data_IF_703538475161
#
_entry.id   IF_703538475161
#
_cell.length_a   1.000
_cell.length_b   1.000
_cell.length_c   1.000
_cell.angle_alpha   90.00
_cell.angle_beta   90.00
_cell.angle_gamma   90.00
#
_symmetry.space_group_name_H-M   'P 1'
#
loop_
_entity.id
_entity.type
_entity.pdbx_description
1 polymer ?
#
# COMPACT_ATOMS: atom_id res chain seq x y z
N UNK A 1 -16.07 18.60 14.66
CA UNK A 1 -14.72 18.66 14.27
C UNK A 1 -14.13 17.51 13.11
N UNK A 2 -13.51 17.66 12.83
CA UNK A 2 -12.80 16.50 11.59
C UNK A 2 -11.63 16.00 12.59
N UNK A 3 -11.68 14.59 11.94
CA UNK A 3 -11.24 13.00 12.67
C UNK A 3 -9.65 14.43 12.51
N UNK A 4 -9.15 14.77 11.83
CA UNK A 4 -7.77 15.15 10.86
C UNK A 4 -7.16 16.23 11.46
N UNK A 5 -8.16 17.14 12.33
CA UNK A 5 -7.80 18.65 13.21
C UNK A 5 -7.41 18.27 14.39
N UNK A 6 -7.60 16.65 15.07
CA UNK A 6 -7.17 16.04 16.32
C UNK A 6 -5.52 16.70 16.77
N UNK A 7 -5.68 16.97 18.22
CA UNK A 7 -4.16 17.10 18.69
C UNK A 7 -3.97 16.81 20.17
N UNK A 8 -3.10 16.12 20.09
CA UNK A 8 -3.07 16.25 21.79
C UNK A 8 -3.29 16.80 22.87
N UNK A 9 -4.48 16.59 23.71
CA UNK A 9 -4.81 17.54 24.63
C UNK A 9 -6.09 17.99 24.15
N UNK A 10 -6.38 17.49 23.22
CA UNK A 10 -8.12 17.53 22.97
C UNK A 10 -8.97 16.46 23.92
N UNK A 11 -10.14 16.69 23.83
CA UNK A 11 -11.32 16.33 24.80
C UNK A 11 -12.29 15.60 23.59
N UNK A 12 -12.33 14.53 23.48
CA UNK A 12 -13.48 14.27 22.50
C UNK A 12 -14.20 13.29 23.43
N UNK A 13 -15.48 13.46 22.71
CA UNK A 13 -16.47 12.22 22.76
C UNK A 13 -16.87 11.26 21.83
N UNK A 14 -16.92 10.19 22.65
CA UNK A 14 -17.44 9.00 21.99
C UNK A 14 -18.74 8.21 22.39
N UNK A 15 -19.37 7.85 21.47
CA UNK A 15 -20.82 7.25 21.76
C UNK A 15 -20.72 5.67 20.81
N UNK A 16 -21.90 4.84 21.05
CA UNK A 16 -22.08 3.56 20.67
C UNK A 16 -21.85 3.79 19.22
N UNK A 17 -20.96 2.70 18.47
CA UNK A 17 -20.60 2.21 17.51
C UNK A 17 -19.83 3.77 16.71
N UNK A 18 -19.06 4.33 17.58
CA UNK A 18 -17.88 5.43 16.94
C UNK A 18 -16.75 4.80 16.97
N UNK A 19 -15.49 4.93 16.22
CA UNK A 19 -14.33 4.42 15.65
C UNK A 19 -13.73 5.05 16.69
N UNK A 20 -12.44 4.96 17.66
CA UNK A 20 -11.52 5.60 18.25
C UNK A 20 -10.71 6.35 17.17
N UNK A 21 -10.18 7.45 16.85
CA UNK A 21 -9.67 8.30 16.26
C UNK A 21 -8.55 8.30 16.43
N UNK A 22 -7.71 8.07 17.68
CA UNK A 22 -6.53 8.35 18.15
C UNK A 22 -6.06 7.10 19.26
N UNK A 23 -5.01 7.71 19.97
CA UNK A 23 -5.00 7.02 21.63
C UNK A 23 -5.24 8.43 22.52
N UNK A 24 -5.77 7.04 23.52
CA UNK A 24 -6.15 8.29 24.96
C UNK A 24 -6.58 7.85 26.08
N UNK A 25 -6.88 8.62 26.94
CA UNK A 25 -7.28 8.15 28.23
C UNK A 25 -8.58 8.52 28.72
N UNK A 26 -9.49 7.36 29.23
CA UNK A 26 -10.79 7.45 29.64
C UNK A 26 -10.78 8.80 31.04
N UNK A 27 -11.45 9.81 30.76
CA UNK A 27 -12.16 10.82 31.89
C UNK A 27 -12.93 10.48 32.45
N UNK A 28 -13.92 10.06 32.10
CA UNK A 28 -15.60 9.88 32.21
C UNK A 28 -16.53 9.08 31.22
N UNK A 29 -17.35 8.31 32.44
CA UNK A 29 -18.57 7.83 31.10
C UNK A 29 -19.28 7.11 31.60
N UNK A 30 -20.27 6.75 30.75
CA UNK A 30 -21.01 5.29 31.37
C UNK A 30 -20.95 3.93 30.75
N UNK A 31 -20.63 2.73 31.54
CA UNK A 31 -20.52 1.34 31.63
C UNK A 31 -19.62 1.53 29.92
N UNK A 32 -18.17 1.82 29.63
CA UNK A 32 -17.99 1.81 28.33
C UNK A 32 -17.38 0.16 27.93
N UNK A 33 -17.90 -0.07 26.83
CA UNK A 33 -17.44 -1.51 26.04
C UNK A 33 -16.42 -1.42 24.86
N UNK A 34 -15.25 -1.52 25.10
CA UNK A 34 -14.04 -1.20 23.30
C UNK A 34 -14.04 -2.72 22.82
N UNK A 35 -14.33 -3.07 21.48
CA UNK A 35 -14.16 -4.04 20.62
C UNK A 35 -12.78 -3.75 20.16
N UNK A 36 -11.53 -5.00 20.49
CA UNK A 36 -10.23 -4.47 20.40
C UNK A 36 -9.93 -5.98 19.34
N UNK A 37 -11.15 -6.31 18.49
CA UNK A 37 -10.43 -7.06 17.55
C UNK A 37 -10.11 -6.29 16.29
N UNK A 38 -10.71 -5.29 16.11
CA UNK A 38 -9.69 -4.45 14.90
C UNK A 38 -8.23 -4.43 14.96
N UNK A 39 -7.46 -4.50 16.25
CA UNK A 39 -6.06 -4.28 16.67
C UNK A 39 -5.17 -5.55 16.48
N UNK A 40 -5.97 -6.76 17.73
CA UNK A 40 -5.62 -7.58 18.04
C UNK A 40 -5.93 -8.64 16.90
N UNK A 41 -7.15 -8.95 16.25
CA UNK A 41 -7.81 -9.91 15.75
C UNK A 41 -8.31 -10.70 16.31
N UNK A 42 -8.79 -10.59 18.01
CA UNK A 42 -9.26 -11.44 18.93
C UNK A 42 -10.44 -10.58 19.42
N UNK A 43 -11.97 -11.40 18.98
CA UNK A 43 -13.05 -10.98 19.92
C UNK A 43 -13.30 -10.63 20.91
N UNK A 44 -11.65 -10.18 21.67
CA UNK A 44 -12.02 -9.75 23.23
C UNK A 44 -12.88 -8.40 23.67
N UNK A 45 -13.88 -8.38 24.62
CA UNK A 45 -14.33 -7.36 24.55
C UNK A 45 -13.67 -6.61 25.97
N UNK A 46 -12.95 -4.80 25.74
CA UNK A 46 -12.17 -4.52 26.92
C UNK A 46 -13.53 -3.14 27.76
N UNK A 47 -13.70 -3.84 29.59
CA UNK A 47 -14.33 -2.81 30.02
C UNK A 47 -13.29 -1.81 30.48
N UNK A 48 -14.01 -0.55 30.43
CA UNK A 48 -13.11 0.68 30.93
C UNK A 48 -13.54 0.54 32.01
N UNK A 49 -12.49 0.92 32.84
CA UNK A 49 -12.40 1.72 34.03
C UNK A 49 -11.49 2.38 34.75
N UNK A 50 -11.54 2.83 35.81
CA UNK A 50 -10.25 3.38 36.38
C UNK A 50 -8.90 3.06 36.39
N UNK A 51 -8.63 2.14 36.45
CA UNK A 51 -7.65 1.24 36.32
C UNK A 51 -7.41 0.62 35.48
N UNK A 52 -8.14 0.38 34.10
CA UNK A 52 -7.81 0.33 32.66
C UNK A 52 -8.63 1.11 31.89
N UNK A 53 -8.34 2.33 32.01
CA UNK A 53 -8.19 4.01 31.45
C UNK A 53 -7.84 4.19 30.01
N UNK A 54 -7.09 3.14 28.97
CA UNK A 54 -6.61 3.50 27.91
C UNK A 54 -7.52 3.07 26.57
N UNK A 55 -7.48 3.91 26.09
CA UNK A 55 -8.38 3.55 24.48
C UNK A 55 -7.03 3.91 23.12
N UNK A 56 -7.37 2.58 22.71
CA UNK A 56 -6.51 2.56 21.56
C UNK A 56 -6.91 2.94 19.88
N UNK A 57 -6.41 3.94 19.50
CA UNK A 57 -6.82 3.83 17.81
C UNK A 57 -7.29 2.89 17.35
N UNK A 58 -8.20 2.75 16.54
CA UNK A 58 -8.66 1.89 15.28
C UNK A 58 -10.12 0.82 16.52
N UNK A 59 -9.91 1.40 17.47
CA UNK A 59 -10.88 0.31 18.29
C UNK A 59 -12.22 0.98 18.00
N UNK A 60 -13.72 0.20 18.37
CA UNK A 60 -15.26 0.37 18.70
C UNK A 60 -15.25 -0.06 19.62
N UNK A 61 -16.21 1.67 20.01
CA UNK A 61 -17.38 1.54 20.71
C UNK A 61 -18.54 0.32 21.03
N UNK A 62 -18.80 -0.79 21.23
CA UNK A 62 -19.59 -1.66 21.69
C UNK A 62 -21.22 -0.80 22.47
N UNK A 63 -20.43 -0.45 23.68
CA UNK A 63 -21.60 -0.09 24.47
C UNK A 63 -21.33 0.94 25.30
N UNK A 64 -21.63 2.09 25.64
CA UNK A 64 -21.67 2.98 26.50
C UNK A 64 -21.66 4.30 26.22
N UNK A 65 -21.29 5.67 26.55
CA UNK A 65 -20.35 6.76 26.28
C UNK A 65 -19.46 7.59 27.35
N UNK A 66 -18.13 8.20 26.54
CA UNK A 66 -17.19 8.49 27.29
C UNK A 66 -16.71 9.31 26.58
N UNK A 67 -16.10 10.43 27.14
CA UNK A 67 -15.14 11.63 27.42
C UNK A 67 -13.75 10.88 27.60
N UNK A 68 -12.94 11.21 26.37
CA UNK A 68 -11.17 10.58 26.75
C UNK A 68 -11.00 11.78 25.82
N UNK A 69 -9.64 11.94 26.85
CA UNK A 69 -8.27 12.86 26.31
C UNK A 69 -7.73 12.37 25.75
N UNK A 70 -7.06 13.06 24.31
CA UNK A 70 -5.80 12.65 23.49
C UNK A 70 -4.93 12.83 24.13
N UNK A 71 -4.44 11.69 23.95
CA UNK A 71 -2.76 11.93 24.10
C UNK A 71 -1.86 11.91 23.06
N UNK A 72 -1.82 10.47 21.91
CA UNK A 72 -1.27 10.66 21.08
C UNK A 72 -1.86 10.22 19.41
N UNK A 73 -1.34 11.09 18.12
CA UNK A 73 -2.27 11.50 17.15
C UNK A 73 -1.46 10.58 16.03
N UNK A 74 -2.31 10.39 14.46
CA UNK A 74 -1.48 10.17 13.53
C UNK A 74 -0.41 9.01 13.79
N UNK A 75 0.92 8.89 12.86
CA UNK A 75 2.04 7.84 13.12
C UNK A 75 2.46 7.51 14.14
N UNK A 76 1.85 8.18 15.53
CA UNK A 76 3.16 7.77 16.74
C UNK A 76 1.77 6.77 17.74
N UNK A 77 0.70 6.83 17.13
CA UNK A 77 -0.71 5.66 17.78
C UNK A 77 -0.11 4.35 17.50
N UNK A 78 -0.70 3.57 18.87
CA UNK A 78 -0.35 2.18 18.22
C UNK A 78 -0.68 1.31 16.82
N UNK A 79 -2.10 1.96 16.49
CA UNK A 79 -2.58 1.77 15.20
C UNK A 79 -1.26 2.02 13.71
N UNK A 80 -1.12 3.20 14.26
CA UNK A 80 0.49 3.83 13.12
C UNK A 80 1.45 3.07 13.40
N UNK A 81 2.03 3.04 14.53
CA UNK A 81 3.21 1.83 14.25
C UNK A 81 2.71 0.26 13.61
N UNK A 82 1.64 0.19 14.16
CA UNK A 82 1.46 -1.11 13.22
C UNK A 82 1.76 -1.10 12.10
N UNK A 83 0.77 -0.26 11.86
CA UNK A 83 0.62 0.15 10.30
C UNK A 83 2.30 0.31 9.53
N UNK A 84 3.48 1.48 10.24
CA UNK A 84 4.39 1.33 9.80
C UNK A 84 5.30 -0.11 9.73
N UNK A 85 5.15 -0.55 10.82
CA UNK A 85 6.06 -2.14 10.68
C UNK A 85 5.47 -3.55 9.74
N UNK A 86 3.89 -2.88 9.42
CA UNK A 86 3.26 -3.51 8.23
C UNK A 86 3.36 -3.32 6.86
N UNK A 87 4.28 -2.01 6.98
CA UNK A 87 4.27 -1.42 5.57
C UNK A 87 5.88 -1.42 5.26
N UNK A 88 6.67 -1.52 6.13
CA UNK A 88 8.12 -1.61 6.21
C UNK A 88 8.10 -3.31 5.47
N UNK A 89 7.61 -4.14 5.73
CA UNK A 89 7.23 -5.43 5.89
C UNK A 89 6.87 -5.74 4.40
N UNK A 90 6.03 -4.31 3.50
CA UNK A 90 5.35 -4.33 2.56
C UNK A 90 6.17 -3.98 0.98
N UNK A 91 7.32 -3.24 1.42
CA UNK A 91 8.27 -1.97 0.61
C UNK A 91 8.83 -2.72 0.31
N UNK A 92 9.27 -4.16 0.62
CA UNK A 92 9.42 -5.22 -0.09
C UNK A 92 8.92 -6.00 -1.05
N UNK A 93 8.76 -5.42 -2.40
CA UNK A 93 7.57 -5.55 -3.45
C UNK A 93 7.34 -7.14 -2.97
N UNK A 94 6.44 -7.37 -3.14
CA UNK A 94 5.87 -8.94 -2.47
C UNK A 94 6.79 -9.43 -3.73
N UNK A 95 7.77 -10.76 -3.11
CA UNK A 95 8.39 -11.66 -3.96
C UNK A 95 7.75 -12.57 -4.64
N UNK A 96 6.31 -12.55 -5.09
CA UNK A 96 5.66 -12.75 -6.39
C UNK A 96 5.26 -12.27 -7.68
N UNK A 97 5.33 -10.78 -7.51
CA UNK A 97 5.30 -9.67 -8.68
C UNK A 97 6.67 -10.03 -9.52
N UNK A 98 7.84 -9.87 -8.23
CA UNK A 98 9.44 -9.96 -9.62
C UNK A 98 9.28 -10.84 -10.04
N UNK A 99 8.93 -11.93 -9.53
CA UNK A 99 9.51 -13.25 -10.43
C UNK A 99 8.45 -13.13 -11.93
N UNK A 100 7.18 -12.93 -11.64
CA UNK A 100 6.40 -12.96 -12.72
C UNK A 100 6.85 -11.63 -14.15
N UNK A 101 7.37 -11.07 -13.49
CA UNK A 101 7.69 -9.83 -14.32
C UNK A 101 9.16 -10.13 -14.94
N UNK A 102 10.09 -11.07 -14.35
CA UNK A 102 11.11 -11.92 -15.29
C UNK A 102 10.54 -12.84 -15.92
N UNK A 103 9.09 -13.27 -15.66
CA UNK A 103 8.79 -14.33 -17.22
C UNK A 103 8.36 -13.63 -17.86
N UNK A 104 7.67 -12.71 -17.94
CA UNK A 104 7.17 -11.84 -18.76
C UNK A 104 7.88 -11.01 -19.61
N UNK A 105 9.15 -10.68 -19.20
CA UNK A 105 10.11 -10.49 -20.29
C UNK A 105 11.26 -11.09 -20.76
N UNK A 106 11.26 -12.57 -20.42
CA UNK A 106 11.86 -13.88 -21.33
C UNK A 106 10.43 -13.51 -22.93
N UNK A 107 9.50 -14.46 -21.82
CA UNK A 107 8.50 -14.38 -23.51
C UNK A 107 8.46 -13.27 -24.29
N UNK A 108 8.21 -11.66 -23.81
CA UNK A 108 8.48 -10.64 -24.67
C UNK A 108 9.36 -10.98 -25.43
N UNK A 109 10.90 -11.20 -24.87
CA UNK A 109 11.88 -11.21 -26.38
C UNK A 109 11.99 -12.09 -27.09
N UNK A 110 11.49 -13.17 -26.46
CA UNK A 110 11.61 -14.93 -27.60
C UNK A 110 10.11 -14.11 -28.83
N UNK A 111 9.02 -13.47 -28.71
CA UNK A 111 7.69 -13.24 -29.49
C UNK A 111 8.95 -12.42 -30.23
N UNK A 112 9.91 -11.24 -29.59
CA UNK A 112 10.62 -10.33 -30.35
C UNK A 112 11.39 -10.85 -31.55
N UNK A 113 12.28 -11.55 -31.40
CA UNK A 113 13.10 -12.66 -31.87
C UNK A 113 12.28 -13.63 -33.05
N UNK A 114 11.08 -13.88 -32.83
CA UNK A 114 10.13 -14.83 -33.86
C UNK A 114 9.75 -13.83 -34.77
N UNK A 115 9.49 -12.68 -33.95
CA UNK A 115 8.92 -11.61 -35.50
C UNK A 115 9.56 -11.15 -36.24
N UNK A 116 11.04 -10.75 -35.76
CA UNK A 116 12.16 -10.05 -36.50
C UNK A 116 12.46 -11.09 -37.58
N UNK A 117 12.42 -12.64 -36.95
CA UNK A 117 13.01 -13.64 -37.82
C UNK A 117 12.07 -13.82 -39.15
N UNK A 118 10.71 -14.13 -38.73
CA UNK A 118 9.69 -14.14 -39.94
C UNK A 118 9.74 -12.81 -40.61
N UNK A 119 9.84 -11.76 -40.38
CA UNK A 119 9.75 -10.64 -40.76
C UNK A 119 10.83 -10.49 -41.62
N UNK A 120 12.24 -10.99 -41.82
CA UNK A 120 13.02 -11.27 -42.50
C UNK A 120 13.52 -11.90 -43.56
N UNK A 121 12.15 -13.29 -43.26
CA UNK A 121 12.38 -14.45 -43.75
C UNK A 121 11.49 -14.16 -45.42
N UNK A 122 10.13 -13.30 -44.94
CA UNK A 122 9.13 -13.35 -45.88
C UNK A 122 9.85 -11.98 -46.62
N UNK A 123 10.67 -11.11 -46.56
CA UNK A 123 11.09 -9.93 -47.16
C UNK A 123 12.01 -10.42 -47.97
N UNK A 124 12.68 -11.88 -47.41
CA UNK A 124 13.71 -12.48 -48.61
C UNK A 124 13.49 -13.55 -49.60
N UNK A 125 11.95 -13.77 -49.23
CA UNK A 125 11.41 -15.09 -49.99
C UNK A 125 10.64 -14.06 -51.34
N UNK A 126 10.37 -12.70 -51.04
CA UNK A 126 9.27 -11.84 -51.89
C UNK A 126 10.60 -11.06 -52.80
N UNK A 127 11.83 -10.48 -51.87
CA UNK A 127 12.37 -9.90 -53.04
C UNK A 127 13.62 -10.47 -54.19
N UNK A 128 14.16 -11.58 -53.67
CA UNK A 128 15.24 -12.09 -54.23
C UNK A 128 16.44 -11.12 -54.60
N UNK A 129 16.57 -10.40 -53.93
CA UNK A 129 17.80 -9.31 -54.09
C UNK A 129 18.83 -9.44 -52.69
N UNK A 130 19.97 -9.55 -52.29
CA UNK A 130 21.00 -9.53 -51.86
C UNK A 130 21.01 -8.26 -50.33
N UNK A 131 21.65 -8.85 -49.69
CA UNK A 131 21.72 -8.24 -48.14
C UNK A 131 21.98 -6.46 -48.65
N UNK A 132 20.77 -5.54 -48.13
CA UNK A 132 21.17 -4.70 -47.52
C UNK A 132 20.32 -4.59 -46.05
N UNK A 133 21.05 -4.37 -45.01
CA UNK A 133 21.00 -3.95 -43.92
C UNK A 133 20.32 -2.69 -44.00
N UNK A 134 19.68 -1.87 -43.85
CA UNK A 134 19.94 -0.52 -43.75
C UNK A 134 19.98 -0.46 -42.37
N UNK A 135 20.79 0.15 -41.66
CA UNK A 135 21.04 0.70 -40.39
C UNK A 135 20.20 2.01 -39.51
N UNK A 136 19.30 2.19 -40.67
CA UNK A 136 18.07 3.53 -40.05
C UNK A 136 17.27 2.70 -39.04
N UNK A 137 16.85 1.16 -39.64
CA UNK A 137 15.80 0.21 -38.81
C UNK A 137 16.07 0.27 -37.49
N UNK A 138 17.54 -0.16 -37.16
CA UNK A 138 18.67 -0.68 -36.10
C UNK A 138 18.31 0.78 -34.99
N UNK A 139 18.42 2.23 -35.33
CA UNK A 139 18.74 3.52 -34.36
C UNK A 139 17.30 3.71 -34.04
N UNK A 140 16.18 3.33 -34.90
CA UNK A 140 14.57 3.37 -34.35
C UNK A 140 14.24 2.40 -33.19
N UNK A 141 14.96 1.04 -33.32
CA UNK A 141 14.69 0.66 -32.11
C UNK A 141 15.50 0.61 -30.99
N UNK A 142 17.01 1.04 -31.08
CA UNK A 142 17.18 1.15 -29.34
C UNK A 142 16.65 2.93 -28.94
N UNK A 143 16.17 3.69 -30.05
CA UNK A 143 15.43 4.76 -29.96
C UNK A 143 14.21 4.67 -28.62
N UNK A 144 13.32 3.45 -28.94
CA UNK A 144 12.24 2.81 -28.11
C UNK A 144 12.44 2.10 -27.27
N UNK A 145 13.91 1.68 -27.07
CA UNK A 145 14.83 0.65 -25.61
C UNK A 145 14.98 1.79 -24.68
N UNK A 146 15.66 3.16 -25.30
CA UNK A 146 15.87 4.51 -24.45
C UNK A 146 14.54 5.47 -23.65
N UNK A 147 13.56 5.05 -24.32
CA UNK A 147 12.47 5.93 -24.20
C UNK A 147 11.77 4.77 -23.09
N UNK A 148 11.82 3.57 -22.86
CA UNK A 148 11.52 2.26 -22.03
C UNK A 148 12.14 2.31 -20.83
N UNK A 149 13.48 2.79 -20.80
CA UNK A 149 14.58 3.05 -19.56
C UNK A 149 13.95 4.23 -18.74
N UNK A 150 14.15 5.34 -19.45
CA UNK A 150 13.65 6.21 -18.85
C UNK A 150 12.13 6.71 -18.70
N UNK A 151 11.29 5.77 -18.50
CA UNK A 151 10.14 5.78 -18.43
C UNK A 151 10.00 5.26 -17.06
N UNK A 152 10.73 4.25 -16.44
CA UNK A 152 11.13 3.38 -15.72
C UNK A 152 11.84 4.21 -14.29
N UNK A 153 12.30 5.33 -14.16
CA UNK A 153 12.88 6.32 -14.02
C UNK A 153 12.20 7.71 -13.65
N UNK A 154 11.00 7.58 -14.01
CA UNK A 154 10.11 8.91 -13.66
C UNK A 154 9.23 8.40 -12.52
N UNK A 155 9.12 7.62 -11.64
CA UNK A 155 8.62 7.04 -10.74
C UNK A 155 9.14 6.95 -9.27
N UNK A 156 10.23 7.95 -8.97
CA UNK A 156 10.89 8.37 -7.64
C UNK A 156 10.89 9.39 -7.29
#
# INVERSE_FOLDING_TARGET
MLIYDLLPGDIVHLAIRDQVPADGLFLSGFSVVIDESSLTGESENVMLNAQNAFLLSGTKVKYGSCKRLITTVGMRTQWGKLMVTLTEGRDEETPFHVKLIGVVTIIARLVFFFVVIQGTFMKKLSLGTHWIWSGDEAFNLLEYFDCCHNCCDFGS
#
